data_IF_113313932932
#
_entry.id   IF_113313932932
#
_cell.length_a   1.000
_cell.length_b   1.000
_cell.length_c   1.000
_cell.angle_alpha   90.00
_cell.angle_beta   90.00
_cell.angle_gamma   90.00
#
_symmetry.space_group_name_H-M   'P 1'
#
loop_
_entity.id
_entity.type
_entity.pdbx_description
1 polymer ?
#
# COMPACT_ATOMS: atom_id res chain seq x y z
N UNK A 1 -10.95 28.90 3.93
CA UNK A 1 -11.01 27.67 3.08
C UNK A 1 -10.55 26.42 4.18
N UNK A 2 -11.88 26.40 4.88
CA UNK A 2 -11.78 25.17 5.31
C UNK A 2 -11.73 23.58 4.62
N UNK A 3 -10.86 23.03 4.70
CA UNK A 3 -11.06 21.51 4.54
C UNK A 3 -11.23 20.65 5.38
N UNK A 4 -13.01 20.98 5.51
CA UNK A 4 -12.95 20.22 6.66
C UNK A 4 -13.05 18.53 5.98
N UNK A 5 -12.34 17.59 5.94
CA UNK A 5 -12.41 15.79 4.96
C UNK A 5 -12.14 15.27 6.30
N UNK A 6 -13.49 15.11 6.81
CA UNK A 6 -13.83 14.06 7.82
C UNK A 6 -13.65 12.63 7.21
N UNK A 7 -12.40 12.35 6.61
CA UNK A 7 -12.43 10.94 6.16
C UNK A 7 -12.17 9.87 7.16
N UNK A 8 -13.20 9.13 7.66
CA UNK A 8 -12.68 7.85 8.28
C UNK A 8 -11.81 6.98 8.21
N UNK A 9 -10.68 7.39 8.87
CA UNK A 9 -9.37 6.79 8.23
C UNK A 9 -9.39 5.62 9.89
N UNK A 10 -10.16 4.51 9.37
CA UNK A 10 -10.65 3.38 10.37
C UNK A 10 -10.39 2.02 8.60
N UNK A 11 -8.51 1.88 8.42
CA UNK A 11 -8.66 0.85 7.86
C UNK A 11 -9.71 -0.24 7.57
N UNK A 12 -9.64 -0.72 6.48
CA UNK A 12 -10.76 -2.10 6.46
C UNK A 12 -9.69 -3.41 7.61
N UNK A 13 -10.13 -3.73 8.56
CA UNK A 13 -9.29 -4.28 9.77
C UNK A 13 -10.08 -5.25 10.65
N UNK A 14 -11.10 -6.14 10.02
CA UNK A 14 -11.74 -6.89 10.90
C UNK A 14 -12.82 -8.08 9.99
N UNK A 15 -13.06 -9.19 11.54
CA UNK A 15 -14.05 -9.82 10.66
C UNK A 15 -15.38 -9.74 11.12
N UNK A 16 -16.04 -8.79 9.89
CA UNK A 16 -17.54 -8.24 10.26
C UNK A 16 -17.90 -6.91 9.30
N UNK A 17 -16.94 -6.16 8.46
CA UNK A 17 -17.19 -4.83 7.72
C UNK A 17 -17.07 -5.12 6.21
N UNK A 18 -18.02 -6.10 5.69
CA UNK A 18 -18.02 -5.96 4.49
C UNK A 18 -19.14 -4.99 3.96
N UNK A 19 -20.06 -4.58 4.60
CA UNK A 19 -21.05 -3.43 4.90
C UNK A 19 -20.50 -2.11 4.77
N UNK A 20 -19.94 -1.35 3.84
CA UNK A 20 -19.91 0.10 3.74
C UNK A 20 -17.92 0.48 3.37
N UNK A 21 -17.13 -0.27 3.04
CA UNK A 21 -15.69 -0.13 3.32
C UNK A 21 -15.60 0.68 1.48
N UNK A 22 -15.24 2.17 1.78
CA UNK A 22 -14.67 2.42 0.53
C UNK A 22 -13.07 2.39 -0.09
N UNK A 23 -13.02 1.41 -0.78
CA UNK A 23 -11.60 1.33 -0.71
C UNK A 23 -11.02 2.63 -0.74
N UNK A 24 -9.84 2.67 -0.25
CA UNK A 24 -8.93 4.29 -1.04
C UNK A 24 -8.21 3.84 -1.81
N UNK A 25 -7.90 4.77 -3.12
CA UNK A 25 -7.58 4.74 -3.93
C UNK A 25 -6.46 5.85 -4.27
N UNK A 26 -5.38 5.79 -5.09
CA UNK A 26 -4.54 6.93 -5.65
C UNK A 26 -4.19 6.53 -7.05
N UNK A 27 -4.62 7.78 -7.56
CA UNK A 27 -4.51 8.14 -9.36
C UNK A 27 -3.08 8.30 -9.71
N UNK A 28 -2.66 7.66 -10.54
CA UNK A 28 -1.28 8.29 -11.33
C UNK A 28 -1.34 8.80 -12.77
N UNK A 29 -1.24 10.38 -12.95
CA UNK A 29 -1.38 10.20 -14.25
C UNK A 29 0.00 11.02 -14.42
N UNK A 30 0.13 10.88 -16.09
CA UNK A 30 1.56 11.26 -16.66
C UNK A 30 0.75 12.28 -17.84
N UNK A 31 0.95 13.50 -17.83
CA UNK A 31 -0.14 14.16 -19.14
C UNK A 31 0.31 13.73 -20.47
N UNK A 32 1.62 13.09 -20.47
CA UNK A 32 1.91 12.69 -22.24
C UNK A 32 1.59 11.07 -22.31
N UNK A 33 1.11 10.60 -21.07
CA UNK A 33 0.65 8.98 -21.97
C UNK A 33 -0.62 8.61 -21.03
N UNK A 34 -1.69 8.19 -22.18
CA UNK A 34 -2.61 7.83 -22.00
C UNK A 34 -3.50 7.71 -20.54
N UNK A 35 -4.45 7.26 -20.15
CA UNK A 35 -5.56 6.83 -19.10
C UNK A 35 -4.56 6.65 -18.05
N UNK A 36 -4.95 7.13 -16.50
CA UNK A 36 -4.22 7.06 -15.44
C UNK A 36 -3.82 5.89 -15.18
N UNK A 37 -3.02 5.10 -14.49
CA UNK A 37 -2.92 4.20 -13.75
C UNK A 37 -3.66 4.47 -12.06
N UNK A 38 -4.15 3.38 -11.63
CA UNK A 38 -4.95 3.63 -10.33
C UNK A 38 -4.06 2.36 -9.28
N UNK A 39 -4.30 2.61 -8.34
CA UNK A 39 -3.64 1.24 -6.55
C UNK A 39 -5.04 2.24 -6.34
N UNK A 40 -5.48 1.03 -5.96
CA UNK A 40 -6.61 0.71 -5.00
C UNK A 40 -6.58 -0.22 -4.07
N UNK A 41 -7.15 0.09 -2.79
CA UNK A 41 -6.99 -0.96 -1.33
C UNK A 41 -8.02 -2.04 -1.94
N UNK A 42 -7.64 -3.48 -1.73
CA UNK A 42 -8.60 -4.45 -2.00
C UNK A 42 -8.98 -5.08 -0.36
N UNK A 43 -10.35 -4.86 -0.38
CA UNK A 43 -10.91 -5.05 0.87
C UNK A 43 -10.35 -6.94 1.23
N UNK A 44 -9.76 -7.45 2.20
CA UNK A 44 -9.75 -8.75 2.50
C UNK A 44 -9.80 -8.65 3.83
N UNK A 45 -10.32 -10.37 4.02
CA UNK A 45 -10.62 -10.58 5.66
C UNK A 45 -9.83 -10.23 6.91
N UNK A 46 -8.49 -10.78 6.66
CA UNK A 46 -7.15 -10.29 7.80
C UNK A 46 -6.14 -9.94 7.46
N UNK A 47 -6.00 -9.44 5.87
CA UNK A 47 -4.82 -8.57 5.59
C UNK A 47 -5.71 -7.15 4.92
N UNK A 48 -4.49 -6.45 4.99
CA UNK A 48 -4.29 -5.00 3.60
C UNK A 48 -3.99 -5.49 2.40
N UNK A 49 -4.83 -5.59 1.58
CA UNK A 49 -3.60 -5.57 -0.14
C UNK A 49 -4.31 -4.49 -0.80
N UNK A 50 -3.49 -4.29 -2.03
CA UNK A 50 -3.69 -3.08 -2.87
C UNK A 50 -3.37 -3.82 -4.40
N UNK A 51 -4.38 -3.72 -5.11
CA UNK A 51 -4.36 -3.78 -6.92
C UNK A 51 -3.88 -2.50 -7.10
N UNK A 52 -2.80 -2.62 -8.34
CA UNK A 52 -2.01 -1.76 -9.49
C UNK A 52 -2.58 -2.06 -10.57
N UNK A 53 -3.34 -1.15 -11.06
CA UNK A 53 -4.41 -1.17 -12.25
C UNK A 53 -3.89 -0.33 -13.16
N UNK A 54 -4.27 -0.90 -14.44
CA UNK A 54 -3.69 -0.06 -15.81
C UNK A 54 -5.37 0.76 -16.54
N UNK A 55 -5.53 1.32 -17.09
CA UNK A 55 -6.48 2.10 -17.30
C UNK A 55 -7.66 2.06 -18.18
N UNK A 56 -7.60 0.60 -17.69
CA UNK A 56 -9.13 -0.42 -18.47
C UNK A 56 -9.29 -1.51 -16.88
N UNK A 57 -8.55 -0.86 -15.55
CA UNK A 57 -8.81 -1.34 -14.48
C UNK A 57 -8.45 -3.10 -14.96
N UNK A 58 -7.43 -3.63 -15.44
CA UNK A 58 -6.74 -4.16 -15.43
C UNK A 58 -5.65 -4.52 -14.22
N UNK A 59 -5.70 -5.48 -13.59
CA UNK A 59 -4.87 -5.74 -12.48
C UNK A 59 -3.57 -6.24 -13.48
N UNK A 60 -2.26 -4.90 -13.37
CA UNK A 60 -0.71 -5.26 -13.73
C UNK A 60 -0.33 -5.85 -12.68
N UNK A 61 -0.48 -5.30 -11.23
CA UNK A 61 0.13 -5.84 -10.15
C UNK A 61 -0.71 -6.28 -9.00
N UNK A 62 -0.37 -7.19 -7.85
CA UNK A 62 -1.50 -7.53 -6.96
C UNK A 62 -0.41 -7.31 -5.82
N UNK A 63 -0.65 -6.68 -4.80
CA UNK A 63 -0.06 -6.30 -3.16
C UNK A 63 -0.45 -6.99 -2.33
N UNK A 64 0.13 -7.92 -1.74
CA UNK A 64 -0.58 -8.70 -0.48
C UNK A 64 0.27 -8.19 0.67
N UNK A 65 -0.47 -7.95 1.55
CA UNK A 65 0.03 -7.77 2.80
C UNK A 65 0.43 -8.58 4.01
N UNK A 66 0.90 -8.43 4.87
CA UNK A 66 1.39 -9.85 5.81
C UNK A 66 0.37 -10.17 6.49
N UNK A 67 -0.12 -11.34 6.61
CA UNK A 67 -1.38 -11.88 7.34
C UNK A 67 -0.88 -12.07 8.90
N UNK A 68 -1.60 -11.86 9.77
CA UNK A 68 -1.42 -12.03 11.36
C UNK A 68 -0.35 -11.02 12.21
N UNK A 69 0.37 -10.41 11.11
CA UNK A 69 1.38 -10.15 11.63
C UNK A 69 1.30 -8.45 13.00
N UNK A 70 0.08 -7.71 12.73
CA UNK A 70 -0.85 -7.33 13.55
C UNK A 70 -1.14 -7.70 14.88
N UNK A 71 -1.33 -8.97 14.66
CA UNK A 71 -2.17 -9.62 15.62
C UNK A 71 -0.72 -10.60 17.00
N UNK A 72 0.32 -10.71 15.70
CA UNK A 72 1.32 -11.62 16.07
C UNK A 72 2.58 -10.31 16.61
N UNK A 73 2.53 -9.84 16.52
CA UNK A 73 3.80 -8.85 17.41
C UNK A 73 4.74 -8.66 16.13
N UNK A 74 4.54 -8.46 14.80
CA UNK A 74 5.77 -8.81 13.86
C UNK A 74 6.49 -7.73 13.80
N UNK A 75 7.98 -7.17 13.80
CA UNK A 75 8.30 -5.94 13.79
C UNK A 75 8.33 -5.25 12.61
N UNK A 76 8.81 -6.33 11.72
CA UNK A 76 9.09 -5.96 9.73
C UNK A 76 7.38 -6.47 9.23
N UNK A 77 7.13 -5.65 8.41
CA UNK A 77 5.67 -5.49 7.68
C UNK A 77 6.60 -5.89 5.72
N UNK A 78 5.95 -7.25 5.48
CA UNK A 78 6.47 -7.19 4.28
C UNK A 78 4.73 -7.63 3.49
N UNK A 79 5.16 -6.81 2.46
CA UNK A 79 4.47 -7.20 1.27
C UNK A 79 5.07 -7.22 -0.16
N UNK A 80 4.21 -8.64 -0.07
CA UNK A 80 4.53 -9.86 -1.86
C UNK A 80 3.97 -9.22 -3.03
N UNK A 81 4.68 -8.88 -3.65
CA UNK A 81 4.39 -8.15 -5.40
C UNK A 81 4.07 -9.49 -6.05
N UNK A 82 3.17 -9.60 -6.66
CA UNK A 82 2.73 -10.65 -7.56
C UNK A 82 2.15 -10.09 -9.03
N UNK A 83 2.56 -10.79 -9.77
CA UNK A 83 2.09 -10.99 -11.52
C UNK A 83 1.46 -11.99 -11.88
N UNK A 84 0.21 -11.92 -12.55
CA UNK A 84 -0.41 -13.65 -13.10
C UNK A 84 0.18 -14.80 -11.54
N UNK A 85 -0.06 -14.26 -10.54
CA UNK A 85 0.15 -15.43 -9.84
C UNK A 85 1.48 -15.91 -9.30
N UNK A 86 2.90 -15.25 -9.94
CA UNK A 86 4.09 -15.49 -9.71
C UNK A 86 4.45 -13.96 -9.03
N UNK A 87 5.85 -14.70 -7.50
CA UNK A 87 6.02 -13.32 -6.80
C UNK A 87 7.29 -12.65 -7.66
N UNK A 88 7.13 -11.56 -7.67
CA UNK A 88 7.97 -10.87 -8.53
C UNK A 88 9.16 -9.88 -7.95
N UNK A 89 8.72 -9.99 -6.19
CA UNK A 89 9.11 -8.55 -5.63
C UNK A 89 8.62 -8.96 -4.30
N UNK A 90 8.78 -7.82 -3.36
CA UNK A 90 8.51 -7.27 -2.29
C UNK A 90 8.50 -5.87 -1.90
N UNK A 91 7.52 -4.76 -1.08
CA UNK A 91 7.46 -3.79 -0.38
C UNK A 91 7.60 -4.16 1.18
N UNK A 92 8.80 -3.80 1.93
CA UNK A 92 9.12 -4.23 3.10
C UNK A 92 9.37 -2.79 4.15
N UNK A 93 8.64 -2.83 4.81
CA UNK A 93 8.50 -1.56 5.93
C UNK A 93 9.41 -2.29 7.02
N UNK A 94 10.63 -2.33 7.06
CA UNK A 94 11.64 -1.97 8.76
C UNK A 94 11.60 -1.42 9.79
N UNK A 95 11.19 -1.94 10.64
CA UNK A 95 10.92 -1.11 12.29
C UNK A 95 12.73 -0.91 12.53
N UNK A 96 13.44 0.53 12.35
CA UNK A 96 14.15 0.40 13.20
C UNK A 96 14.60 1.43 14.06
N UNK A 97 13.47 0.87 14.84
CA UNK A 97 13.70 1.50 16.46
C UNK A 97 14.07 0.25 17.81
N UNK A 98 15.07 1.04 18.94
CA UNK A 98 14.65 0.29 19.85
C UNK A 98 13.78 0.31 21.26
N UNK A 99 13.31 1.60 20.78
CA UNK A 99 12.06 2.36 21.09
C UNK A 99 11.05 2.67 20.74
N UNK A 100 9.52 2.38 21.07
CA UNK A 100 8.35 2.78 20.36
C UNK A 100 8.38 3.99 19.90
N UNK A 101 8.86 5.15 20.21
CA UNK A 101 8.85 6.52 20.10
C UNK A 101 10.05 6.71 19.04
N UNK A 102 10.92 6.57 18.14
CA UNK A 102 11.60 6.30 17.12
C UNK A 102 11.21 5.41 15.98
N UNK A 103 9.84 5.01 15.86
CA UNK A 103 9.16 4.18 14.51
C UNK A 103 9.67 4.90 12.80
N UNK A 104 10.67 5.15 12.07
CA UNK A 104 10.82 5.70 11.11
C UNK A 104 10.92 4.27 9.97
N UNK A 105 9.94 3.46 9.65
CA UNK A 105 9.84 3.07 8.94
C UNK A 105 10.61 2.87 8.13
N UNK A 106 11.99 2.37 7.28
CA UNK A 106 12.67 2.18 6.43
C UNK A 106 11.81 1.45 5.61
N UNK A 107 11.22 1.86 4.31
CA UNK A 107 10.71 1.47 2.92
C UNK A 107 11.76 1.03 2.28
N UNK A 108 11.84 -0.27 1.77
CA UNK A 108 12.53 -1.02 0.62
C UNK A 108 11.90 -1.72 -0.25
N UNK A 109 11.62 -1.46 -1.37
CA UNK A 109 11.59 -1.87 -2.94
C UNK A 109 12.11 -3.04 -3.79
N UNK A 110 11.93 -4.39 -3.87
CA UNK A 110 12.18 -5.28 -4.13
C UNK A 110 11.45 -5.75 -5.44
N UNK A 111 12.23 -6.24 -7.09
CA UNK A 111 11.54 -6.67 -7.93
C UNK A 111 12.72 -7.24 -9.27
N UNK A 112 11.86 -8.09 -9.60
CA UNK A 112 12.75 -8.47 -11.04
C UNK A 112 13.63 -7.53 -11.70
N UNK A 113 14.86 -7.67 -11.88
CA UNK A 113 15.61 -7.09 -12.98
C UNK A 113 15.19 -7.02 -14.09
N UNK A 114 14.42 -8.05 -15.37
CA UNK A 114 13.76 -7.13 -15.95
C UNK A 114 12.65 -7.04 -16.05
N UNK A 115 12.16 -6.16 -15.01
CA UNK A 115 10.98 -5.06 -14.71
C UNK A 115 10.96 -3.16 -15.65
N UNK A 116 9.89 -3.19 -16.39
CA UNK A 116 10.08 -1.95 -17.07
C UNK A 116 10.28 -0.59 -16.00
N UNK A 117 10.23 0.51 -17.16
CA UNK A 117 10.88 1.76 -15.85
C UNK A 117 9.24 1.74 -15.13
N UNK A 118 8.28 2.16 -16.00
CA UNK A 118 7.13 2.72 -15.39
C UNK A 118 6.83 1.59 -14.25
N UNK A 119 6.58 0.08 -14.67
CA UNK A 119 6.74 -0.20 -13.75
C UNK A 119 7.21 -0.63 -12.24
N UNK A 120 8.50 0.22 -12.46
CA UNK A 120 9.16 0.14 -10.94
C UNK A 120 8.35 1.61 -10.35
N UNK A 121 8.39 2.69 -11.42
CA UNK A 121 7.85 3.56 -10.60
C UNK A 121 6.54 3.55 -9.71
N UNK A 122 5.36 2.89 -10.59
CA UNK A 122 4.20 2.50 -10.37
C UNK A 122 4.67 1.90 -8.90
N UNK A 123 5.43 0.67 -8.83
CA UNK A 123 5.51 -0.11 -7.35
C UNK A 123 6.09 1.17 -6.43
N UNK A 124 6.84 1.66 -6.55
CA UNK A 124 7.07 2.46 -5.74
C UNK A 124 5.94 3.68 -4.99
N UNK A 125 5.38 3.92 -6.10
CA UNK A 125 4.22 4.72 -6.01
C UNK A 125 3.28 4.23 -4.88
N UNK A 126 2.92 2.87 -5.32
CA UNK A 126 2.22 1.76 -3.92
C UNK A 126 2.60 2.12 -2.80
N UNK A 127 4.17 1.75 -2.49
CA UNK A 127 5.33 1.82 -1.31
C UNK A 127 4.59 2.93 -0.81
N UNK A 128 4.87 4.21 -1.56
CA UNK A 128 4.06 5.50 -0.67
C UNK A 128 2.95 5.28 -0.11
N UNK A 129 1.83 4.94 -0.85
CA UNK A 129 0.25 4.92 -0.81
C UNK A 129 0.19 4.51 0.57
N UNK A 130 0.48 2.92 0.86
CA UNK A 130 0.82 2.03 1.37
C UNK A 130 1.35 2.71 2.80
N UNK A 131 2.21 3.37 2.84
CA UNK A 131 2.85 3.93 4.40
C UNK A 131 1.81 4.98 4.55
N UNK A 132 1.23 5.53 3.98
CA UNK A 132 -0.05 7.21 4.08
C UNK A 132 -0.88 6.20 4.31
N UNK A 133 -1.38 4.98 3.78
CA UNK A 133 -2.82 4.52 4.45
C UNK A 133 -2.92 3.90 5.61
N UNK A 134 -1.76 3.20 5.98
CA UNK A 134 -1.41 2.01 7.07
C UNK A 134 -0.88 2.69 7.98
N UNK A 135 0.17 3.68 8.13
CA UNK A 135 0.60 4.60 8.89
C UNK A 135 0.55 6.11 9.52
N UNK A 136 -0.93 6.39 9.33
CA UNK A 136 -0.80 8.03 9.38
C UNK A 136 -0.63 8.31 10.80
N UNK A 137 0.06 7.92 12.00
CA UNK A 137 0.94 8.16 13.36
C UNK A 137 2.57 8.74 12.04
N UNK A 138 2.58 8.00 11.83
CA UNK A 138 4.02 8.92 11.42
C UNK A 138 4.15 9.96 10.65
N UNK A 139 3.21 10.41 10.08
CA UNK A 139 2.84 11.44 9.73
C UNK A 139 2.47 13.18 10.33
N UNK A 140 1.89 12.65 12.09
CA UNK A 140 1.55 13.53 12.72
C UNK A 140 3.23 14.27 13.71
N UNK A 141 3.98 13.53 13.36
CA UNK A 141 5.13 13.66 14.39
C UNK A 141 6.17 15.31 13.74
N UNK A 142 5.75 15.69 12.67
CA UNK A 142 6.50 16.90 11.54
C UNK A 142 5.56 17.41 11.87
N UNK A 143 4.64 18.26 12.86
CA UNK A 143 3.85 19.23 12.93
C UNK A 143 3.93 19.80 13.72
#
# INVERSE_FOLDING_TARGET
>A
MKRETKYFLEGCYGWGSTIGCHPFECTIRIPSMGPPWIIRQRPQLKTTSYDVLDGDENAIFQIDGPCCCRLLGCKDMEFQIRKSNEMIGEITRKWTGFTAQVDHGLYSVTFSSGLDVISKALLLSAAIFIDISEFPESQNRYR
#
